data_IF_835366158137
#
_entry.id   IF_835366158137
#
_cell.length_a   1.000
_cell.length_b   1.000
_cell.length_c   1.000
_cell.angle_alpha   90.00
_cell.angle_beta   90.00
_cell.angle_gamma   90.00
#
_symmetry.space_group_name_H-M   'P 1'
#
loop_
_entity.id
_entity.type
_entity.pdbx_description
1 polymer ?
#
# COMPACT_ATOMS: atom_id res chain seq x y z
N UNK A 1 -8.82 0.79 17.75
CA UNK A 1 -7.67 -0.02 18.18
C UNK A 1 -7.28 -0.38 16.68
N UNK A 2 -8.15 -1.61 16.27
CA UNK A 2 -7.84 -2.65 15.14
C UNK A 2 -7.90 -1.73 13.78
N UNK A 3 -8.52 -0.60 13.61
CA UNK A 3 -7.96 0.09 12.47
C UNK A 3 -6.27 1.25 12.36
N UNK A 4 -6.20 1.40 13.56
CA UNK A 4 -4.85 1.93 13.76
C UNK A 4 -3.61 0.99 13.45
N UNK A 5 -4.32 0.04 14.52
CA UNK A 5 -3.21 -1.13 14.38
C UNK A 5 -2.56 -1.47 12.80
N UNK A 6 -3.57 -1.77 11.75
CA UNK A 6 -3.95 -1.70 10.12
C UNK A 6 -3.12 -1.04 9.62
N UNK A 7 -3.29 0.54 10.33
CA UNK A 7 -2.54 1.29 9.72
C UNK A 7 -0.74 1.58 9.64
N UNK A 8 -1.07 0.75 10.80
CA UNK A 8 0.49 1.20 11.71
C UNK A 8 1.54 0.50 10.86
N UNK A 9 0.95 -1.10 10.22
CA UNK A 9 1.56 -1.89 9.42
C UNK A 9 1.86 -2.12 8.30
N UNK A 10 0.30 -1.13 7.88
CA UNK A 10 0.26 -0.76 6.13
C UNK A 10 1.04 0.23 5.73
N UNK A 11 2.08 1.56 6.71
CA UNK A 11 2.30 2.36 6.07
C UNK A 11 3.87 1.76 5.53
N UNK A 12 4.59 0.96 6.56
CA UNK A 12 5.85 0.93 6.56
C UNK A 12 5.66 -0.39 5.62
N UNK A 13 5.03 -1.24 5.46
CA UNK A 13 5.31 -2.34 4.13
C UNK A 13 5.51 -1.25 2.97
N UNK A 14 4.14 -0.56 2.56
CA UNK A 14 3.93 0.20 1.09
C UNK A 14 5.30 1.38 0.83
N UNK A 15 5.64 1.20 1.68
CA UNK A 15 7.13 2.36 1.92
C UNK A 15 8.55 1.16 1.52
N UNK A 16 8.50 0.29 2.09
CA UNK A 16 9.27 -0.61 1.86
C UNK A 16 9.35 -1.13 0.45
N UNK A 17 7.57 -1.09 -0.11
CA UNK A 17 7.92 -1.78 -1.15
C UNK A 17 7.88 -0.54 -2.42
N UNK A 18 8.02 0.27 -2.55
CA UNK A 18 8.25 1.74 -2.93
C UNK A 18 9.51 2.02 -3.19
N UNK A 19 10.26 1.53 -1.84
CA UNK A 19 11.66 1.90 -1.85
C UNK A 19 12.22 0.37 -2.28
N UNK A 20 12.12 -0.77 -2.65
CA UNK A 20 12.48 -2.00 -3.53
C UNK A 20 12.61 -1.90 -4.59
N UNK A 21 11.33 -1.18 -5.22
CA UNK A 21 11.12 -0.90 -6.61
C UNK A 21 11.85 -0.23 -6.95
N UNK A 22 11.92 1.14 -6.28
CA UNK A 22 12.92 1.98 -6.56
C UNK A 22 14.29 1.97 -6.93
N UNK A 23 14.83 0.96 -5.88
CA UNK A 23 16.41 0.15 -5.63
C UNK A 23 16.60 -0.57 -6.40
N UNK A 24 15.44 -1.28 -7.49
CA UNK A 24 15.43 -2.32 -8.25
C UNK A 24 15.90 -1.33 -9.87
N UNK A 25 15.02 -0.71 -9.80
CA UNK A 25 14.87 0.01 -11.57
C UNK A 25 15.83 0.84 -11.40
N UNK A 26 16.55 1.73 -10.16
CA UNK A 26 17.68 2.18 -10.01
C UNK A 26 19.22 1.10 -10.27
N UNK A 27 19.17 -0.48 -9.81
CA UNK A 27 20.34 -0.86 -10.29
C UNK A 27 19.98 -1.47 -11.80
N UNK A 28 18.86 -1.42 -12.88
CA UNK A 28 18.73 -2.04 -13.89
C UNK A 28 19.00 -0.84 -14.63
N UNK A 29 19.10 0.39 -14.34
CA UNK A 29 19.94 1.81 -14.96
C UNK A 29 18.71 2.38 -15.60
N UNK A 30 17.20 2.16 -15.26
CA UNK A 30 16.35 3.06 -15.70
C UNK A 30 16.29 4.53 -15.62
N UNK A 31 16.03 5.22 -16.08
CA UNK A 31 16.21 6.42 -16.31
C UNK A 31 14.92 7.28 -15.47
N UNK A 32 14.03 6.53 -15.35
CA UNK A 32 12.59 7.11 -14.76
C UNK A 32 12.39 6.09 -13.64
N UNK A 33 13.55 5.57 -12.92
CA UNK A 33 13.36 4.61 -11.51
C UNK A 33 12.92 5.30 -10.15
N UNK A 34 12.89 6.37 -10.45
CA UNK A 34 11.82 7.28 -9.31
C UNK A 34 10.76 7.27 -9.47
N UNK A 35 9.53 6.92 -10.85
CA UNK A 35 8.43 6.94 -11.29
C UNK A 35 7.79 5.42 -11.11
N UNK A 36 8.74 4.52 -11.28
CA UNK A 36 8.98 3.03 -10.89
C UNK A 36 8.30 2.77 -9.18
N UNK A 37 9.32 3.79 -8.44
CA UNK A 37 9.33 3.82 -7.04
C UNK A 37 7.42 4.00 -6.44
N UNK A 38 6.87 5.44 -6.91
CA UNK A 38 5.64 5.99 -6.87
C UNK A 38 5.03 4.91 -7.57
N UNK A 39 4.99 4.53 -8.64
CA UNK A 39 3.75 3.46 -9.16
C UNK A 39 3.39 2.54 -8.15
N UNK A 40 4.89 1.48 -8.06
CA UNK A 40 4.68 0.60 -6.71
C UNK A 40 3.79 0.83 -5.84
N UNK A 41 4.27 2.09 -5.00
CA UNK A 41 3.88 2.45 -4.33
C UNK A 41 2.22 2.70 -4.10
N UNK A 42 2.24 3.97 -4.75
CA UNK A 42 0.60 3.84 -5.59
C UNK A 42 -0.24 2.13 -5.77
N UNK A 43 0.10 1.51 -6.61
CA UNK A 43 -0.53 -0.06 -6.38
C UNK A 43 -1.14 -0.33 -5.32
N UNK A 44 0.07 -0.65 -4.52
CA UNK A 44 -0.02 -0.65 -3.17
C UNK A 44 -1.05 -0.24 -2.18
N UNK A 45 -1.13 0.93 -2.01
CA UNK A 45 -1.61 1.71 -1.15
C UNK A 45 -3.39 1.66 -2.08
N UNK A 46 -3.52 1.35 -3.50
CA UNK A 46 -4.95 1.02 -3.52
C UNK A 46 -5.39 0.00 -3.25
N UNK A 47 -4.51 -1.51 -3.41
CA UNK A 47 -5.40 -2.29 -2.41
C UNK A 47 -5.35 -2.40 -1.40
N UNK A 48 -4.43 -1.70 -0.34
CA UNK A 48 -4.85 -1.45 0.99
C UNK A 48 -6.28 -0.54 1.16
N UNK A 49 -6.24 0.32 0.36
CA UNK A 49 -7.33 1.34 0.33
C UNK A 49 -9.01 0.05 0.33
N UNK A 50 -8.90 -0.52 -0.66
CA UNK A 50 -9.86 -1.29 -1.33
C UNK A 50 -10.24 -2.66 0.16
N UNK A 51 -9.14 -2.83 0.55
CA UNK A 51 -8.95 -3.96 1.39
C UNK A 51 -9.64 -3.26 3.10
N UNK A 52 -9.39 -2.11 2.95
CA UNK A 52 -10.02 -1.08 4.18
C UNK A 52 -11.32 -1.19 3.97
N UNK A 53 -11.62 -0.60 2.72
CA UNK A 53 -12.83 -0.53 2.92
C UNK A 53 -13.94 -1.64 3.03
N UNK A 54 -13.26 -2.71 2.01
CA UNK A 54 -14.77 -3.83 2.16
C UNK A 54 -14.18 -4.49 3.20
N UNK A 55 -13.53 -4.88 4.21
CA UNK A 55 -13.08 -5.41 5.08
C UNK A 55 -13.75 -5.24 6.52
N UNK A 56 -13.37 -3.79 6.75
CA UNK A 56 -13.13 -2.78 7.66
C UNK A 56 -14.64 -2.28 8.05
N UNK A 57 -15.11 -1.47 6.59
CA UNK A 57 -15.79 -0.87 6.94
C UNK A 57 -17.22 -1.11 6.52
N UNK A 58 -17.49 -1.92 4.97
CA UNK A 58 -18.69 -2.66 4.97
C UNK A 58 -18.59 -3.79 5.80
N UNK A 59 -17.69 -4.79 6.09
CA UNK A 59 -18.26 -5.85 6.94
C UNK A 59 -18.65 -4.81 8.41
N UNK A 60 -18.49 -4.15 8.93
CA UNK A 60 -18.67 -3.89 10.20
C UNK A 60 -20.35 -3.39 10.08
N UNK A 61 -20.45 -2.91 8.70
CA UNK A 61 -22.29 -2.43 8.13
C UNK A 61 -23.32 -3.41 8.35
N UNK A 62 -22.50 -4.67 7.86
CA UNK A 62 -23.44 -5.90 7.82
C UNK A 62 -23.49 -6.63 8.96
N UNK A 63 -22.67 -6.59 9.82
CA UNK A 63 -23.02 -7.73 11.19
C UNK A 63 -23.68 -6.22 11.82
N UNK A 64 -24.20 -5.33 11.63
CA UNK A 64 -25.02 -4.13 12.57
C UNK A 64 -26.61 -4.22 11.54
N UNK A 65 -26.90 -5.06 10.70
CA UNK A 65 -28.28 -4.88 9.89
C UNK A 65 -28.41 -6.74 10.32
#
# INVERSE_FOLDING_TARGET
>A
MKLILVLTIAIPIVLMEGAWVFRDARKRGDKYYWVWGIFASLNTSNLFIYLLITRLILKHNKEKL
#
